data_IF_211079402954
#
_entry.id   IF_211079402954
#
_cell.length_a   1.000
_cell.length_b   1.000
_cell.length_c   1.000
_cell.angle_alpha   90.00
_cell.angle_beta   90.00
_cell.angle_gamma   90.00
#
_symmetry.space_group_name_H-M   'P 1'
#
loop_
_entity.id
_entity.type
_entity.pdbx_description
1 polymer ?
#
# COMPACT_ATOMS: atom_id res chain seq x y z
N UNK A 1 64.88 -4.20 -8.13
CA UNK A 1 63.60 -4.76 -7.21
C UNK A 1 62.60 -3.74 -6.81
N UNK A 2 62.54 -2.83 -6.96
CA UNK A 2 61.37 -1.74 -6.56
C UNK A 2 60.12 -2.14 -7.56
N UNK A 3 60.57 -2.15 -8.76
CA UNK A 3 59.21 -1.93 -9.53
C UNK A 3 58.17 -3.32 -9.33
N UNK A 4 58.58 -4.60 -8.51
CA UNK A 4 57.76 -5.66 -8.75
C UNK A 4 56.72 -5.58 -7.23
N UNK A 5 57.73 -4.71 -6.07
CA UNK A 5 56.81 -4.71 -5.37
C UNK A 5 55.57 -3.58 -5.07
N UNK A 6 55.71 -2.98 -6.13
CA UNK A 6 55.21 -1.34 -6.49
C UNK A 6 53.88 -2.27 -7.13
N UNK A 7 54.35 -2.69 -8.30
CA UNK A 7 53.23 -3.96 -9.17
C UNK A 7 52.54 -4.62 -7.88
N UNK A 8 52.40 -5.62 -7.24
CA UNK A 8 51.93 -6.12 -6.20
C UNK A 8 51.19 -5.26 -5.74
N UNK A 9 51.55 -4.50 -5.24
CA UNK A 9 50.49 -3.17 -4.22
C UNK A 9 49.98 -2.68 -5.07
N UNK A 10 49.73 -2.22 -6.03
CA UNK A 10 48.33 -1.71 -7.22
C UNK A 10 48.11 -2.97 -7.49
N UNK A 11 48.12 -4.26 -7.58
CA UNK A 11 47.15 -5.04 -8.01
C UNK A 11 46.28 -5.33 -6.60
N UNK A 12 46.95 -5.79 -5.14
CA UNK A 12 45.91 -5.67 -4.16
C UNK A 12 45.04 -4.62 -4.27
N UNK A 13 45.71 -3.31 -4.28
CA UNK A 13 44.65 -2.25 -4.07
C UNK A 13 43.51 -2.62 -5.46
N UNK A 14 43.72 -2.47 -6.50
CA UNK A 14 42.68 -2.71 -7.44
C UNK A 14 41.68 -3.60 -7.15
N UNK A 15 42.28 -5.21 -6.48
CA UNK A 15 41.66 -5.96 -6.19
C UNK A 15 40.64 -5.58 -4.71
N UNK A 16 40.97 -4.87 -4.21
CA UNK A 16 40.17 -4.29 -2.86
C UNK A 16 38.90 -3.44 -3.37
N UNK A 17 38.95 -2.54 -4.32
CA UNK A 17 38.19 -1.76 -4.76
C UNK A 17 36.97 -2.93 -5.60
N UNK A 18 37.54 -3.55 -6.43
CA UNK A 18 36.48 -4.21 -7.39
C UNK A 18 35.81 -5.13 -6.01
N UNK A 19 36.41 -5.36 -4.78
CA UNK A 19 35.75 -6.44 -4.11
C UNK A 19 34.96 -5.36 -3.52
N UNK A 20 34.74 -3.92 -2.88
CA UNK A 20 34.19 -3.12 -2.25
C UNK A 20 32.98 -2.46 -3.66
N UNK A 21 33.41 -2.35 -4.85
CA UNK A 21 32.50 -2.12 -5.40
C UNK A 21 31.15 -2.84 -6.00
N UNK A 22 31.60 -4.53 -5.86
CA UNK A 22 30.86 -5.66 -5.95
C UNK A 22 29.70 -5.39 -4.98
N UNK A 23 29.45 -5.28 -3.68
CA UNK A 23 28.87 -5.13 -2.36
C UNK A 23 27.70 -3.94 -2.59
N UNK A 24 27.23 -3.18 -3.49
CA UNK A 24 26.09 -2.75 -3.94
C UNK A 24 24.77 -3.52 -3.10
N UNK A 25 24.81 -3.73 -2.16
CA UNK A 25 23.91 -4.85 -1.33
C UNK A 25 22.20 -3.50 -2.53
N UNK A 26 21.93 -4.20 -3.22
CA UNK A 26 20.47 -3.53 -3.36
C UNK A 26 19.36 -4.09 -2.47
N UNK A 27 19.52 -3.20 -1.46
CA UNK A 27 17.92 -3.18 -0.37
C UNK A 27 17.05 -3.54 -1.57
N UNK A 28 16.68 -4.67 -2.01
CA UNK A 28 15.47 -5.06 -2.78
C UNK A 28 14.63 -4.58 -2.05
N UNK A 29 13.50 -3.88 -2.95
CA UNK A 29 12.14 -3.35 -2.31
C UNK A 29 11.62 -4.24 -2.22
N UNK A 30 10.98 -5.06 -1.33
CA UNK A 30 10.13 -6.14 -0.83
C UNK A 30 8.80 -5.98 -1.57
N UNK A 31 8.64 -4.77 -2.03
CA UNK A 31 7.19 -4.27 -2.50
C UNK A 31 7.11 -4.26 -4.10
N UNK A 32 8.39 -4.30 -4.63
CA UNK A 32 8.53 -4.36 -6.10
C UNK A 32 7.92 -5.42 -6.70
N UNK A 33 7.01 -4.86 -7.63
CA UNK A 33 6.31 -6.13 -8.21
C UNK A 33 5.27 -6.64 -7.53
N UNK A 34 4.70 -5.81 -6.47
CA UNK A 34 3.55 -6.57 -5.88
C UNK A 34 2.58 -5.39 -6.61
N UNK A 35 0.84 -6.13 -6.39
CA UNK A 35 -0.13 -5.37 -6.53
C UNK A 35 -0.61 -4.42 -5.56
N UNK A 36 -1.62 -3.21 -5.90
CA UNK A 36 -1.88 -2.61 -5.05
C UNK A 36 -3.01 -3.49 -3.68
N UNK A 37 -3.08 -4.07 -4.02
CA UNK A 37 -4.04 -4.71 -3.38
C UNK A 37 -3.22 -6.17 -2.70
N UNK A 38 -2.25 -6.61 -2.92
CA UNK A 38 -1.08 -7.04 -2.12
C UNK A 38 -0.51 -6.02 -1.04
N UNK A 39 -0.02 -4.92 -1.68
CA UNK A 39 0.65 -4.05 -0.83
C UNK A 39 -0.33 -3.32 0.47
N UNK A 40 -1.44 -3.08 0.11
CA UNK A 40 -2.80 -3.05 1.02
C UNK A 40 -2.51 -4.21 2.09
N UNK A 41 -3.03 -5.13 1.70
CA UNK A 41 -3.15 -6.71 2.04
C UNK A 41 -1.67 -6.55 3.46
N UNK A 42 -0.45 -6.42 3.03
CA UNK A 42 0.74 -6.64 4.08
C UNK A 42 0.55 -5.23 4.66
N UNK A 43 0.95 -4.18 4.32
CA UNK A 43 1.18 -3.08 4.86
C UNK A 43 0.23 -2.08 5.81
N UNK A 44 -1.20 -2.29 5.39
CA UNK A 44 -2.31 -1.39 5.76
C UNK A 44 -3.26 -1.83 6.51
N UNK A 45 -3.29 -3.21 6.47
CA UNK A 45 -4.50 -4.30 7.18
C UNK A 45 -4.64 -3.64 8.71
N UNK A 46 -3.42 -3.64 9.09
CA UNK A 46 -2.94 -3.13 10.64
C UNK A 46 -3.58 -2.47 11.07
N UNK A 47 -3.61 -1.48 10.59
CA UNK A 47 -4.74 0.11 10.57
C UNK A 47 -5.98 0.12 9.93
N UNK A 48 -5.91 -0.05 9.02
CA UNK A 48 -7.50 -0.01 8.09
C UNK A 48 -7.54 -1.67 7.87
N UNK A 49 -9.09 -1.73 7.99
CA UNK A 49 -9.68 -3.00 7.74
C UNK A 49 -10.38 -3.57 6.45
N UNK A 50 -10.38 -2.00 5.86
CA UNK A 50 -10.98 -1.47 4.62
C UNK A 50 -10.23 -1.15 3.55
N UNK A 51 -9.92 -0.85 2.18
CA UNK A 51 -9.21 0.51 1.36
C UNK A 51 -10.15 1.10 0.78
N UNK A 52 -11.61 1.00 1.12
CA UNK A 52 -12.72 1.61 0.59
C UNK A 52 -12.76 3.25 1.75
N UNK A 53 -12.71 4.22 0.82
CA UNK A 53 -12.95 5.45 1.69
C UNK A 53 -11.51 6.39 1.64
N UNK A 54 -10.40 5.22 2.06
CA UNK A 54 -8.81 5.90 1.93
C UNK A 54 -8.45 6.92 1.16
N UNK A 55 -8.91 6.52 -0.53
CA UNK A 55 -8.76 7.67 -1.42
C UNK A 55 -9.41 9.19 -0.63
N UNK A 56 -10.80 9.30 -0.37
CA UNK A 56 -10.84 10.12 -0.02
C UNK A 56 -11.53 11.33 -1.26
N UNK A 57 -11.95 10.37 -2.15
CA UNK A 57 -11.85 11.46 -3.30
C UNK A 57 -11.23 11.80 -4.13
N UNK A 58 -9.79 11.78 -3.62
CA UNK A 58 -8.65 12.51 -4.15
C UNK A 58 -7.96 11.46 -5.86
N UNK A 59 -7.54 12.59 -6.70
CA UNK A 59 -7.19 12.13 -7.82
C UNK A 59 -6.00 11.29 -7.39
N UNK A 60 -5.70 10.36 -8.40
CA UNK A 60 -4.46 9.49 -8.48
C UNK A 60 -3.79 9.82 -8.02
N UNK A 61 -3.19 10.88 -8.83
CA UNK A 61 -1.59 11.88 -8.69
C UNK A 61 -1.89 12.40 -7.57
N UNK A 62 -2.53 12.65 -6.46
CA UNK A 62 -2.61 13.35 -5.34
C UNK A 62 -2.39 12.40 -4.17
N UNK A 63 -3.14 11.24 -4.36
CA UNK A 63 -3.22 10.25 -3.92
C UNK A 63 -1.53 9.56 -4.02
N UNK A 64 -1.18 9.30 -5.22
CA UNK A 64 0.51 8.76 -5.38
C UNK A 64 1.77 9.88 -4.59
N UNK A 65 1.42 10.99 -4.76
CA UNK A 65 2.17 12.04 -4.07
C UNK A 65 2.38 11.82 -2.50
N UNK A 66 1.33 11.53 -1.93
CA UNK A 66 0.93 11.44 -0.79
C UNK A 66 1.50 9.93 -0.01
N UNK A 67 1.45 8.97 -0.90
CA UNK A 67 1.56 7.42 -0.72
C UNK A 67 3.15 7.70 -0.83
N UNK A 68 3.79 8.41 -1.34
CA UNK A 68 4.63 7.97 -1.96
C UNK A 68 5.63 8.82 -0.75
N UNK A 69 5.39 10.27 -0.28
CA UNK A 69 5.98 10.62 1.11
C UNK A 69 6.19 10.28 2.08
N UNK A 70 4.93 9.90 2.85
CA UNK A 70 4.62 8.94 3.47
C UNK A 70 3.95 7.27 3.95
N UNK A 71 3.95 6.90 3.18
CA UNK A 71 3.63 4.97 3.46
C UNK A 71 4.04 3.92 2.22
N UNK A 72 4.82 4.32 1.55
CA UNK A 72 5.17 3.80 0.90
C UNK A 72 6.72 3.25 0.74
N UNK A 73 7.37 2.30 -0.13
CA UNK A 73 8.75 1.93 -0.40
C UNK A 73 9.21 2.38 -1.16
N UNK A 74 8.44 2.92 -2.21
CA UNK A 74 9.49 3.54 -3.28
C UNK A 74 7.99 4.17 -4.66
N UNK A 75 8.55 4.24 -5.43
CA UNK A 75 7.29 5.16 -6.26
C UNK A 75 6.15 4.04 -7.14
N UNK A 76 6.87 2.71 -7.57
CA UNK A 76 6.37 1.71 -7.79
C UNK A 76 5.21 1.41 -7.17
N UNK A 77 5.30 0.70 -5.82
CA UNK A 77 4.61 0.80 -4.66
C UNK A 77 3.47 2.04 -3.92
N UNK A 78 3.96 2.71 -4.53
CA UNK A 78 3.06 4.08 -4.44
C UNK A 78 1.84 3.90 -5.56
N UNK A 79 2.65 4.06 -6.76
CA UNK A 79 1.45 4.30 -8.03
C UNK A 79 0.52 2.84 -7.95
N UNK A 80 0.88 1.67 -7.46
CA UNK A 80 0.22 0.68 -7.44
C UNK A 80 -0.83 0.77 -6.36
N UNK A 81 -0.57 0.95 -5.00
CA UNK A 81 -1.53 1.53 -4.44
C UNK A 81 -2.07 2.77 -4.26
N UNK A 82 -1.59 3.64 -5.05
CA UNK A 82 -2.87 4.91 -5.33
C UNK A 82 -4.00 4.48 -6.71
N UNK A 83 -3.38 3.33 -7.27
CA UNK A 83 -5.06 2.97 -8.38
C UNK A 83 -5.09 2.39 -7.71
N UNK A 84 -4.85 1.39 -7.00
CA UNK A 84 -6.18 0.42 -6.24
C UNK A 84 -6.92 1.32 -5.49
N UNK A 85 -6.52 1.90 -4.81
CA UNK A 85 -7.73 3.05 -3.76
C UNK A 85 -8.37 3.35 -4.33
N UNK A 86 -7.76 4.61 -5.40
CA UNK A 86 -8.78 5.20 -6.04
C UNK A 86 -10.04 4.02 -7.14
N UNK A 87 -9.55 3.03 -7.41
CA UNK A 87 -10.25 2.31 -8.18
C UNK A 87 -11.46 1.36 -7.38
N UNK A 88 -11.06 1.13 -5.91
CA UNK A 88 -12.12 0.68 -5.12
C UNK A 88 -13.21 1.63 -4.61
N UNK A 89 -12.60 2.91 -5.20
CA UNK A 89 -13.69 4.27 -4.03
C UNK A 89 -14.51 4.80 -5.13
N UNK A 90 -13.64 4.36 -6.48
CA UNK A 90 -14.77 5.14 -7.92
C UNK A 90 -15.70 3.47 -8.18
N UNK A 91 -15.33 2.46 -7.70
CA UNK A 91 -16.32 1.27 -7.88
C UNK A 91 -17.46 1.64 -7.06
N UNK A 92 -17.26 2.55 -5.98
CA UNK A 92 -18.54 2.62 -5.36
C UNK A 92 -19.08 3.88 -5.39
N UNK A 93 -18.99 4.88 -6.28
CA UNK A 93 -19.17 5.66 -6.70
C UNK A 93 -19.97 5.49 -8.21
N UNK A 94 -19.41 4.46 -8.57
CA UNK A 94 -20.49 3.55 -10.18
C UNK A 94 -21.53 2.69 -9.78
N UNK A 95 -21.52 1.95 -8.74
CA UNK A 95 -22.40 0.96 -7.97
C UNK A 95 -23.77 1.94 -7.56
N UNK A 96 -24.73 1.72 -8.88
CA UNK A 96 -26.27 2.15 -8.36
C UNK A 96 -26.23 2.18 -6.93
N UNK A 97 -26.60 2.95 -5.98
CA UNK A 97 -26.78 3.45 -5.11
C UNK A 97 -28.74 2.03 -4.65
N UNK A 98 -27.80 0.79 -4.53
CA UNK A 98 -28.87 -0.38 -3.98
C UNK A 98 -30.09 0.98 -3.32
N UNK A 99 -30.89 0.53 -3.89
CA UNK A 99 -31.75 1.56 -2.98
C UNK A 99 -32.16 1.20 -1.26
N UNK A 100 -31.67 1.62 -0.38
CA UNK A 100 -31.50 1.02 0.60
C UNK A 100 -33.32 0.64 1.18
N UNK A 101 -33.31 -0.90 1.04
CA UNK A 101 -34.32 -1.75 1.17
C UNK A 101 -34.90 -0.98 2.73
N UNK A 102 -36.42 -0.75 2.01
CA UNK A 102 -36.92 0.03 2.96
C UNK A 102 -36.78 -0.77 4.43
N UNK A 103 -36.04 -0.55 5.98
CA UNK A 103 -36.02 -1.82 7.05
C UNK A 103 -37.44 -2.17 7.10
N UNK A 104 -37.64 -3.18 6.75
CA UNK A 104 -38.72 -3.79 7.71
C UNK A 104 -38.79 -3.20 9.07
N UNK A 105 -40.24 -2.23 9.06
CA UNK A 105 -40.89 -1.32 10.18
C UNK A 105 -40.67 -2.15 10.90
N UNK A 106 -40.22 -2.93 12.47
CA UNK A 106 -40.39 -3.43 12.83
C UNK A 106 -41.69 -2.98 13.57
N UNK A 107 -42.46 -4.22 13.43
CA UNK A 107 -44.26 -3.82 13.56
C UNK A 107 -44.11 -3.74 15.41
N UNK A 108 -43.56 -2.51 15.39
CA UNK A 108 -44.09 -2.55 17.23
C UNK A 108 -45.49 -2.71 17.34
N UNK A 109 -45.92 -4.18 18.07
CA UNK A 109 -47.24 -4.95 18.37
C UNK A 109 -47.52 -3.94 19.64
N UNK A 110 -48.82 -3.61 19.30
CA UNK A 110 -49.45 -2.76 20.04
C UNK A 110 -49.33 -4.04 21.67
N UNK A 111 -49.16 -2.87 22.84
CA UNK A 111 -49.65 -3.60 24.03
C UNK A 111 -50.79 -4.19 24.36
N UNK A 112 -51.18 -5.49 24.66
CA UNK A 112 -52.14 -6.74 25.06
C UNK A 112 -53.08 -5.40 25.46
N UNK A 113 -54.16 -5.52 25.67
CA UNK A 113 -55.34 -4.68 27.08
C UNK A 113 -54.53 -5.31 28.19
N UNK A 114 -54.68 -4.85 29.18
CA UNK A 114 -54.47 -5.59 30.55
C UNK A 114 -55.68 -5.87 31.45
N UNK A 115 -55.80 -6.98 31.64
CA UNK A 115 -57.26 -7.62 32.13
C UNK A 115 -57.72 -6.01 32.83
N UNK A 116 -59.12 -6.35 33.47
CA UNK A 116 -59.52 -5.33 34.29
C UNK A 116 -59.68 -6.12 35.24
N UNK A 117 -59.43 -5.48 36.28
CA UNK A 117 -59.87 -6.14 38.11
C UNK A 117 -61.60 -5.43 37.99
#
# INVERSE_FOLDING_TARGET
>A
MTSFRQLGRTLVALGIIALLAGTTARAQNLDQGKSGAKLFADGCTACHRSPRGLAKGRFKLTLYLYLKEHYSTGPDAASALASYLESVDAGQRGAPREAAKPGRRSSVRPPAPVPGR
#
